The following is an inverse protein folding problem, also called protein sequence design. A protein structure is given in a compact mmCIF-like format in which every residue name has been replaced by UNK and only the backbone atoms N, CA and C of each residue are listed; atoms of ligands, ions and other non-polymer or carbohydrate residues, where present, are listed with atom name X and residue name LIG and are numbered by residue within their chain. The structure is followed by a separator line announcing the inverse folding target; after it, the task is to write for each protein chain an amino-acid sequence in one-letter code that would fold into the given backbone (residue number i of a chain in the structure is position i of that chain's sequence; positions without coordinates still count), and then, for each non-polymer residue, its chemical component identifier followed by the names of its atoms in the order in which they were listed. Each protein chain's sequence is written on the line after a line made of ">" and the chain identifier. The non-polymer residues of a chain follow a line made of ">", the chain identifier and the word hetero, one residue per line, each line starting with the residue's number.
data_IF_286048245972
#
_entry.id   IF_286048245972
#
_cell.length_a   1.000
_cell.length_b   1.000
_cell.length_c   1.000
_cell.angle_alpha   90.00
_cell.angle_beta   90.00
_cell.angle_gamma   90.00
#
_symmetry.space_group_name_H-M   'P 1'
#
loop_
_entity.id
_entity.type
_entity.pdbx_description
1 polymer ?
#
# COMPACT_ATOMS: atom_id res chain seq x y z
N UNK A 1 18.84 16.31 -4.64
CA UNK A 1 17.81 16.16 -4.78
C UNK A 1 17.48 16.92 -3.60
N UNK A 2 16.27 17.86 -4.00
CA UNK A 2 15.93 19.15 -3.45
C UNK A 2 15.01 18.49 -2.40
N UNK A 3 15.13 18.36 -1.38
CA UNK A 3 14.48 17.91 0.18
C UNK A 3 13.50 18.63 0.29
N UNK A 4 12.52 17.83 -0.25
CA UNK A 4 10.83 19.05 0.49
C UNK A 4 10.75 18.34 2.43
N UNK A 5 10.56 19.56 2.73
CA UNK A 5 10.31 19.52 4.31
C UNK A 5 8.60 18.91 4.44
N UNK A 6 8.28 17.60 4.64
CA UNK A 6 7.29 17.05 5.33
C UNK A 6 6.92 17.27 6.83
N UNK A 7 5.94 18.06 6.72
CA UNK A 7 5.43 18.12 8.77
C UNK A 7 5.25 17.02 9.17
N UNK A 8 5.95 16.22 9.99
CA UNK A 8 5.92 14.49 10.60
C UNK A 8 5.17 14.72 11.54
N UNK A 9 4.12 14.10 11.30
CA UNK A 9 3.26 13.82 12.61
C UNK A 9 2.78 12.56 12.94
N UNK A 10 3.85 11.49 12.59
CA UNK A 10 3.61 10.56 12.75
C UNK A 10 4.09 10.10 14.59
N UNK A 11 4.53 10.74 15.41
CA UNK A 11 4.83 10.94 17.19
C UNK A 11 3.41 11.01 17.81
N UNK A 12 2.35 11.94 16.64
CA UNK A 12 1.32 11.88 17.74
C UNK A 12 0.40 10.61 17.66
N UNK A 13 1.00 9.55 17.36
CA UNK A 13 0.35 8.34 16.94
C UNK A 13 1.48 7.14 17.32
N UNK A 14 0.90 6.47 18.87
CA UNK A 14 1.67 5.78 18.88
C UNK A 14 1.15 4.00 18.98
N UNK A 15 1.11 3.49 17.62
CA UNK A 15 0.23 2.32 17.25
C UNK A 15 1.63 0.81 17.93
N UNK A 16 1.09 0.30 18.70
CA UNK A 16 1.85 -1.24 18.80
C UNK A 16 2.36 -1.43 17.36
N UNK A 17 3.42 -2.56 17.14
CA UNK A 17 4.10 -3.03 16.23
C UNK A 17 3.51 -4.47 16.58
N UNK A 18 2.82 -4.85 15.65
CA UNK A 18 1.61 -6.20 15.28
C UNK A 18 3.20 -7.25 14.87
N UNK A 19 2.71 -8.63 15.71
CA UNK A 19 3.86 -9.75 15.03
C UNK A 19 3.03 -10.35 13.85
N UNK A 20 3.62 -10.33 13.09
CA UNK A 20 3.10 -10.94 11.50
C UNK A 20 3.26 -12.47 11.20
N UNK A 21 2.72 -13.35 11.09
CA UNK A 21 2.98 -14.53 10.89
C UNK A 21 2.66 -14.93 9.23
N UNK A 22 3.89 -15.25 8.45
CA UNK A 22 4.12 -15.58 7.02
C UNK A 22 2.51 -16.20 6.73
N UNK A 23 2.41 -16.77 5.89
CA UNK A 23 1.63 -18.10 5.43
C UNK A 23 0.32 -17.58 4.72
N UNK A 24 -0.25 -18.34 4.25
CA UNK A 24 -1.67 -18.42 3.10
C UNK A 24 -3.14 -18.52 3.77
N UNK A 25 -3.58 -17.88 4.41
CA UNK A 25 -3.29 -16.35 4.45
C UNK A 25 -2.37 -15.52 5.08
N UNK A 26 -1.60 -14.33 5.38
CA UNK A 26 -0.87 -13.69 5.82
C UNK A 26 -1.45 -13.10 7.33
N UNK A 27 -1.37 -13.40 8.59
CA UNK A 27 -2.17 -12.73 9.73
C UNK A 27 -1.31 -12.17 10.03
N UNK A 28 -1.61 -11.27 11.31
CA UNK A 28 -1.32 -10.58 12.37
C UNK A 28 -2.13 -9.97 13.38
N UNK A 29 -1.02 -10.36 14.78
CA UNK A 29 -1.47 -10.36 15.85
C UNK A 29 -2.08 -9.13 16.72
N UNK A 30 -3.00 -8.89 17.26
CA UNK A 30 -3.22 -7.78 17.66
C UNK A 30 -2.74 -7.60 19.38
N UNK A 31 -2.37 -6.66 20.10
CA UNK A 31 -2.12 -6.12 21.73
C UNK A 31 -3.39 -7.30 21.94
N UNK A 32 -4.30 -7.39 21.68
CA UNK A 32 -5.62 -8.67 22.58
C UNK A 32 -5.62 -10.09 22.16
N UNK A 33 -4.41 -10.01 21.37
CA UNK A 33 -4.15 -11.97 20.88
C UNK A 33 -4.95 -12.07 19.71
N UNK A 34 -6.05 -11.48 18.81
CA UNK A 34 -6.70 -12.00 17.76
C UNK A 34 -5.95 -11.56 16.85
N UNK A 35 -5.79 -12.87 16.01
CA UNK A 35 -5.08 -13.09 14.58
C UNK A 35 -6.19 -13.07 13.66
N UNK A 36 -5.55 -11.89 13.09
CA UNK A 36 -6.52 -10.96 11.77
C UNK A 36 -5.62 -11.31 10.40
N UNK A 37 -6.79 -11.68 9.02
CA UNK A 37 -5.95 -11.66 8.10
C UNK A 37 -5.30 -10.06 7.48
N UNK A 38 -4.29 -10.10 6.72
CA UNK A 38 -3.73 -9.40 5.93
C UNK A 38 -5.00 -8.77 4.84
N UNK A 39 -4.74 -7.24 5.26
CA UNK A 39 -5.89 -6.58 3.78
C UNK A 39 -5.43 -6.99 2.71
N UNK A 40 -3.95 -6.80 2.21
CA UNK A 40 -3.34 -7.35 1.43
C UNK A 40 -3.36 -8.83 0.63
N UNK A 41 -4.13 -9.98 1.46
CA UNK A 41 -4.77 -11.29 1.72
C UNK A 41 -6.17 -10.90 1.10
N UNK A 42 -6.89 -10.44 1.34
CA UNK A 42 -8.18 -10.48 1.04
C UNK A 42 -8.20 -9.37 -0.06
N UNK A 43 -7.78 -8.44 -0.38
CA UNK A 43 -7.84 -7.92 -1.79
C UNK A 43 -7.17 -8.92 -2.74
N UNK A 44 -6.12 -9.65 -2.57
CA UNK A 44 -5.44 -10.48 -3.59
C UNK A 44 -6.37 -12.19 -3.74
N UNK A 45 -7.31 -11.89 -2.89
CA UNK A 45 -8.08 -13.07 -3.62
C UNK A 45 -9.22 -12.91 -4.74
N UNK A 46 -9.22 -11.42 -5.12
CA UNK A 46 -10.21 -11.19 -5.73
C UNK A 46 -8.99 -11.27 -7.57
N UNK A 47 -7.72 -11.19 -7.48
CA UNK A 47 -6.99 -11.26 -8.49
C UNK A 47 -6.11 -12.89 -8.48
N UNK A 48 -6.92 -13.43 -7.82
CA UNK A 48 -6.30 -14.65 -7.90
C UNK A 48 -6.02 -15.73 -9.07
N UNK A 49 -7.39 -15.46 -9.81
CA UNK A 49 -7.92 -16.18 -11.11
C UNK A 49 -7.34 -15.56 -12.38
N UNK A 50 -7.10 -14.54 -12.24
CA UNK A 50 -6.52 -13.75 -13.09
C UNK A 50 -4.67 -14.39 -13.42
N UNK A 51 -4.16 -14.28 -12.03
CA UNK A 51 -3.33 -14.34 -11.65
C UNK A 51 -2.32 -15.68 -12.39
N UNK A 52 -3.39 -16.93 -11.90
CA UNK A 52 -3.17 -18.38 -12.35
C UNK A 52 -3.39 -18.19 -13.78
N UNK A 53 -4.78 -17.69 -14.06
CA UNK A 53 -4.85 -17.38 -15.70
C UNK A 53 -3.46 -17.24 -16.40
N UNK A 54 -2.99 -16.15 -15.57
CA UNK A 54 -1.34 -15.77 -16.49
C UNK A 54 -0.26 -16.37 -16.54
N UNK A 55 -0.35 -16.94 -15.40
CA UNK A 55 0.85 -17.76 -14.60
C UNK A 55 1.03 -19.64 -15.96
N UNK A 56 -0.34 -20.01 -16.03
CA UNK A 56 -0.65 -20.74 -16.70
C UNK A 56 0.39 -20.73 -18.56
N UNK A 57 -0.27 -19.44 -18.58
CA UNK A 57 0.04 -18.92 -20.27
C UNK A 57 2.04 -18.65 -20.45
N UNK A 58 2.74 -18.14 -19.07
CA UNK A 58 3.56 -17.80 -19.38
C UNK A 58 4.43 -18.90 -18.80
N UNK A 59 4.14 -19.88 -18.17
CA UNK A 59 4.46 -20.60 -17.92
C UNK A 59 5.73 -20.68 -16.39
N UNK A 60 5.51 -21.58 -15.12
CA UNK A 60 5.50 -21.37 -13.88
C UNK A 60 7.11 -20.64 -13.58
N UNK A 61 8.18 -21.01 -14.54
CA UNK A 61 9.28 -20.53 -14.00
C UNK A 61 9.75 -19.23 -14.44
N UNK A 62 9.17 -18.38 -15.66
CA UNK A 62 8.74 -17.37 -15.84
C UNK A 62 8.09 -16.53 -15.21
N UNK A 63 6.99 -17.08 -14.44
CA UNK A 63 5.82 -16.05 -13.62
C UNK A 63 6.73 -15.84 -12.45
N UNK A 64 7.34 -17.22 -12.29
CA UNK A 64 8.54 -16.93 -10.53
C UNK A 64 9.56 -15.46 -10.94
N UNK A 65 9.93 -15.62 -12.31
CA UNK A 65 11.04 -14.75 -11.69
C UNK A 65 10.52 -13.41 -12.05
N UNK A 66 9.41 -13.13 -13.35
CA UNK A 66 8.63 -11.79 -13.17
C UNK A 66 8.41 -11.37 -11.93
N UNK A 67 7.42 -11.96 -11.21
CA UNK A 67 6.91 -11.94 -10.01
C UNK A 67 7.94 -11.48 -8.96
N UNK A 68 9.40 -12.32 -8.49
CA UNK A 68 10.05 -12.17 -8.14
C UNK A 68 10.82 -10.72 -8.25
N UNK A 69 10.85 -10.54 -9.38
CA UNK A 69 11.73 -9.17 -10.24
C UNK A 69 11.12 -8.01 -9.35
N UNK A 70 9.32 -8.36 -9.55
CA UNK A 70 8.43 -7.33 -9.53
C UNK A 70 8.47 -6.74 -8.34
N UNK A 71 8.42 -7.76 -7.49
CA UNK A 71 8.41 -7.70 -5.67
C UNK A 71 9.67 -6.88 -5.33
N UNK A 72 10.55 -7.79 -5.74
CA UNK A 72 11.91 -7.12 -5.49
C UNK A 72 11.71 -5.21 -5.42
N UNK A 73 11.58 -4.87 -6.98
CA UNK A 73 11.28 -3.78 -7.23
C UNK A 73 10.48 -2.95 -6.50
N UNK A 74 9.55 -3.11 -6.27
CA UNK A 74 8.38 -2.59 -5.54
C UNK A 74 9.11 -2.27 -4.09
N UNK A 75 9.71 -3.58 -3.47
CA UNK A 75 10.10 -2.59 -2.01
C UNK A 75 11.41 -1.83 -2.08
N UNK A 76 11.70 -2.21 -2.94
CA UNK A 76 13.72 -0.85 -3.40
C UNK A 76 12.47 0.26 -3.41
N UNK A 77 11.35 0.49 -4.38
CA UNK A 77 10.52 1.83 -4.57
C UNK A 77 9.98 2.23 -2.70
N UNK A 78 9.70 1.23 -2.03
CA UNK A 78 9.10 2.05 -1.20
C UNK A 78 9.76 1.91 0.18
N UNK A 79 10.80 1.62 0.17
CA UNK A 79 12.14 2.01 0.97
C UNK A 79 12.94 3.01 1.00
N UNK A 80 12.99 3.27 -0.57
CA UNK A 80 13.01 4.78 -0.93
C UNK A 80 12.18 5.45 -0.40
N UNK A 81 11.13 5.75 -0.88
CA UNK A 81 9.95 6.91 -0.22
C UNK A 81 10.20 6.68 1.25
N UNK A 82 9.99 5.80 1.92
CA UNK A 82 10.48 5.86 3.36
C UNK A 82 11.16 6.68 3.82
N UNK A 83 12.32 6.06 3.40
CA UNK A 83 13.69 6.58 3.65
C UNK A 83 13.43 8.31 3.58
N UNK A 84 13.14 8.91 2.29
CA UNK A 84 12.98 10.29 1.46
C UNK A 84 12.27 11.32 2.04
N UNK A 85 11.47 10.76 2.53
CA UNK A 85 10.19 10.98 3.87
C UNK A 85 10.29 11.20 5.22
N UNK A 86 11.19 9.99 5.70
CA UNK A 86 11.75 10.48 7.17
C UNK A 86 13.29 11.63 6.82
N UNK A 87 13.63 11.61 5.76
CA UNK A 87 15.22 12.33 5.66
C UNK A 87 16.22 11.48 6.72
N UNK A 88 16.00 9.91 6.08
CA UNK A 88 16.52 8.75 7.13
C UNK A 88 18.24 9.35 6.61
N UNK A 89 19.16 9.50 7.55
CA UNK A 89 20.49 9.04 7.01
C UNK A 89 21.34 8.10 6.31
N UNK A 90 20.41 6.53 6.19
CA UNK A 90 20.57 5.68 5.24
C UNK A 90 19.99 5.93 3.87
N UNK A 91 19.36 6.87 3.51
CA UNK A 91 18.76 7.44 2.17
C UNK A 91 19.77 7.15 1.57
N UNK A 92 21.21 8.09 1.29
CA UNK A 92 22.18 7.82 0.68
C UNK A 92 22.87 6.66 0.23
N UNK A 93 22.46 5.48 1.21
CA UNK A 93 23.00 4.21 1.04
C UNK A 93 22.33 3.55 0.17
N UNK A 94 21.00 3.38 0.72
CA UNK A 94 19.98 2.58 -0.10
C UNK A 94 19.46 3.52 -1.57
N UNK A 95 19.87 4.66 -2.09
CA UNK A 95 19.47 4.76 -2.94
C UNK A 95 20.61 4.71 -3.66
N UNK A 96 22.55 4.63 -3.55
CA UNK A 96 23.11 3.88 -3.93
C UNK A 96 23.01 2.46 -4.60
N UNK A 97 22.44 1.89 -3.59
CA UNK A 97 22.13 0.08 -4.03
C UNK A 97 20.98 -0.34 -4.51
N UNK A 98 20.26 0.82 -5.04
CA UNK A 98 18.92 0.27 -5.03
C UNK A 98 19.36 0.14 -6.97
N UNK A 99 18.51 -0.77 -7.46
CA UNK A 99 18.35 -0.69 -9.23
C UNK A 99 17.56 0.48 -10.20
N UNK A 100 18.56 0.66 -11.07
CA UNK A 100 18.09 1.98 -12.18
C UNK A 100 16.59 2.31 -12.39
N UNK A 101 16.03 1.41 -12.40
CA UNK A 101 14.52 1.00 -12.74
C UNK A 101 13.65 1.62 -11.18
N UNK A 102 14.42 0.93 -10.28
CA UNK A 102 13.76 1.28 -9.10
C UNK A 102 14.02 2.65 -8.47
N UNK A 103 14.84 3.22 -8.87
CA UNK A 103 15.48 4.45 -8.91
C UNK A 103 14.27 5.33 -9.81
N UNK A 104 14.52 5.31 -10.82
CA UNK A 104 13.64 6.15 -11.96
C UNK A 104 11.91 5.85 -11.17
N UNK A 105 11.19 4.68 -11.02
CA UNK A 105 10.09 5.07 -10.43
C UNK A 105 9.64 5.77 -9.02
N UNK A 106 10.83 6.01 -8.13
CA UNK A 106 11.13 6.22 -6.99
C UNK A 106 10.95 8.04 -7.14
N UNK A 107 11.29 8.27 -8.61
CA UNK A 107 11.68 9.66 -8.37
C UNK A 107 10.50 10.12 -9.30
N UNK A 108 9.45 9.29 -9.53
CA UNK A 108 8.16 9.80 -10.16
C UNK A 108 7.32 9.77 -8.89
N UNK A 109 7.30 8.90 -8.56
CA UNK A 109 6.59 8.86 -6.63
C UNK A 109 6.60 10.47 -6.15
N UNK A 110 8.25 10.40 -5.99
CA UNK A 110 8.84 11.07 -5.31
C UNK A 110 8.18 12.69 -5.78
N UNK A 111 8.31 13.33 -6.83
CA UNK A 111 7.56 14.23 -7.42
C UNK A 111 6.00 14.40 -7.34
N UNK A 112 5.33 13.56 -7.34
CA UNK A 112 3.84 13.78 -7.23
C UNK A 112 4.34 13.82 -5.21
N UNK A 113 4.71 13.31 -4.52
CA UNK A 113 4.62 13.75 -3.03
C UNK A 113 5.05 15.11 -2.36
N UNK A 114 6.35 15.69 -3.60
CA UNK A 114 6.53 16.80 -2.99
C UNK A 114 5.72 17.87 -3.49
N UNK A 115 5.12 17.91 -4.85
CA UNK A 115 4.08 18.68 -4.83
C UNK A 115 2.58 18.39 -4.24
N UNK A 116 2.51 17.49 -3.85
CA UNK A 116 0.67 17.18 -3.52
C UNK A 116 0.52 16.99 -1.55
N UNK A 117 1.48 16.93 -1.23
CA UNK A 117 2.07 16.23 0.06
C UNK A 117 2.36 16.76 0.95
N UNK A 118 1.76 17.44 2.49
CA UNK A 118 2.27 18.62 2.99
C UNK A 118 2.96 18.08 4.50
N UNK A 119 2.15 17.00 4.81
CA UNK A 119 2.14 16.28 5.91
C UNK A 119 2.17 14.83 6.26
N UNK A 120 2.65 14.27 7.00
CA UNK A 120 2.67 12.46 6.97
C UNK A 120 2.12 12.26 8.57
N UNK A 121 0.99 11.84 8.76
CA UNK A 121 0.38 10.99 9.99
C UNK A 121 0.72 9.66 10.23
N UNK A 122 1.19 8.93 9.20
CA UNK A 122 1.75 7.77 9.69
C UNK A 122 2.21 7.29 7.98
N UNK A 123 3.34 5.88 8.41
CA UNK A 123 4.48 5.68 6.77
C UNK A 123 4.69 4.75 7.39
N UNK A 124 4.53 3.25 6.48
CA UNK A 124 4.84 2.01 6.84
C UNK A 124 4.17 1.42 8.36
N UNK A 125 3.09 2.15 8.54
CA UNK A 125 2.74 1.38 9.56
C UNK A 125 1.56 0.82 10.10
N UNK A 126 1.67 -0.34 10.80
CA UNK A 126 0.85 -1.02 11.22
C UNK A 126 -0.69 -1.03 11.78
N UNK A 127 -1.73 -1.00 11.33
CA UNK A 127 -2.81 -0.85 11.90
C UNK A 127 -3.95 -1.90 11.44
N UNK A 128 -4.61 -1.74 12.14
CA UNK A 128 -6.13 -2.80 12.20
C UNK A 128 -7.34 -2.53 12.53
N UNK A 129 -8.56 -3.32 12.19
CA UNK A 129 -9.91 -2.73 12.49
C UNK A 129 -10.28 -4.22 13.02
N UNK A 130 -10.93 -3.88 13.96
CA UNK A 130 -11.73 -5.01 15.16
C UNK A 130 -12.70 -5.11 14.14
N UNK A 131 -13.78 -4.07 13.43
CA UNK A 131 -15.28 -4.26 12.54
C UNK A 131 -14.84 -4.96 11.30
N UNK A 132 -13.54 -5.00 11.13
CA UNK A 132 -13.52 -5.74 9.38
C UNK A 132 -12.91 -6.89 9.78
N UNK A 133 -12.27 -7.29 11.00
CA UNK A 133 -11.37 -8.23 11.44
C UNK A 133 -10.17 -8.37 10.63
N UNK A 134 -9.37 -7.36 10.28
CA UNK A 134 -8.40 -7.16 9.07
C UNK A 134 -7.13 -6.65 9.66
N UNK A 135 -5.70 -6.35 9.69
CA UNK A 135 -5.12 -5.89 9.70
C UNK A 135 -3.48 -6.19 8.69
N UNK A 136 -2.70 -4.48 8.53
CA UNK A 136 -1.95 -4.34 7.59
C UNK A 136 -1.46 -3.44 7.18
N UNK A 137 -0.06 -3.08 7.04
CA UNK A 137 0.69 -2.19 6.99
C UNK A 137 0.30 -1.06 5.72
N UNK A 138 0.12 0.17 6.43
CA UNK A 138 -0.43 1.40 5.21
C UNK A 138 0.57 1.65 4.85
N UNK A 139 1.23 2.64 3.59
CA UNK A 139 2.44 3.06 3.13
C UNK A 139 2.30 4.62 3.76
N UNK A 140 1.30 4.89 3.51
CA UNK A 140 1.29 6.56 4.18
C UNK A 140 -0.02 6.84 4.31
N UNK A 141 -0.17 7.56 5.38
CA UNK A 141 -1.64 8.75 5.78
C UNK A 141 -1.04 9.98 5.93
N UNK A 142 -1.17 10.97 5.53
CA UNK A 142 -1.18 12.59 5.62
C UNK A 142 -2.10 13.45 4.43
N UNK A 143 -1.21 14.60 4.64
CA UNK A 143 -2.39 15.94 3.99
C UNK A 143 -1.82 15.82 2.34
N UNK A 144 -2.77 15.26 1.84
CA UNK A 144 -2.78 15.25 0.28
C UNK A 144 -3.48 16.33 -0.38
N UNK A 145 -3.03 17.40 -0.77
CA UNK A 145 -3.65 18.79 -1.31
C UNK A 145 -4.78 19.06 -0.05
N UNK A 146 -4.19 19.16 0.58
CA UNK A 146 -4.76 19.99 2.18
C UNK A 146 -5.46 19.17 2.50
N UNK A 147 -6.25 17.46 2.40
CA UNK A 147 -7.24 17.08 2.94
C UNK A 147 -6.55 15.38 3.55
N UNK A 148 -6.54 14.88 4.17
CA UNK A 148 -6.25 13.52 4.99
C UNK A 148 -6.86 12.53 4.32
N UNK A 149 -6.02 11.76 3.78
CA UNK A 149 -5.69 10.72 2.79
C UNK A 149 -5.04 9.64 3.38
N UNK A 150 -6.05 8.31 2.49
CA UNK A 150 -4.64 6.97 2.68
C UNK A 150 -3.98 7.11 1.43
N UNK A 151 -2.29 7.01 1.00
CA UNK A 151 -1.18 7.50 -0.05
C UNK A 151 -1.20 5.56 0.38
N UNK A 152 -1.32 5.40 -1.20
CA UNK A 152 -0.80 4.18 -1.57
C UNK A 152 0.19 3.76 -3.09
N UNK A 153 1.44 3.31 -2.80
CA UNK A 153 2.34 3.64 -3.58
C UNK A 153 2.68 2.16 -4.61
N UNK A 154 2.18 2.47 -5.81
CA UNK A 154 2.37 1.07 -6.45
C UNK A 154 3.58 1.55 -7.93
N UNK A 155 4.10 -0.09 -8.07
CA UNK A 155 4.62 -0.08 -9.27
C UNK A 155 4.15 -0.91 -10.52
N UNK A 156 4.59 -0.77 -11.78
CA UNK A 156 4.43 -1.06 -12.66
C UNK A 156 4.85 -1.52 -13.92
N UNK A 157 4.89 -2.19 -14.59
CA UNK A 157 5.63 -1.93 -15.96
C UNK A 157 5.01 -1.31 -17.11
N UNK A 158 3.91 -1.44 -17.13
CA UNK A 158 2.87 -0.50 -17.91
C UNK A 158 1.70 0.27 -17.21
N UNK A 159 1.37 1.18 -17.79
CA UNK A 159 0.38 2.46 -17.15
C UNK A 159 -1.00 1.61 -16.88
N UNK A 160 -1.70 1.49 -15.83
CA UNK A 160 -3.02 1.42 -15.48
C UNK A 160 -4.12 1.72 -15.86
N UNK A 161 -5.10 1.04 -16.58
CA UNK A 161 -6.68 1.46 -16.63
C UNK A 161 -7.00 1.40 -15.03
N UNK A 162 -7.91 2.34 -14.83
CA UNK A 162 -8.58 2.76 -13.32
C UNK A 162 -9.59 1.01 -12.94
N UNK A 163 -9.94 0.70 -14.02
CA UNK A 163 -10.92 -0.49 -13.67
C UNK A 163 -10.10 -1.95 -13.29
N UNK A 164 -8.63 -1.95 -13.66
CA UNK A 164 -8.13 -3.16 -13.49
C UNK A 164 -7.24 -2.35 -11.68
N UNK A 165 -8.04 -1.53 -11.21
CA UNK A 165 -6.80 -1.15 -10.32
C UNK A 165 -7.95 -0.84 -8.79
N UNK A 166 -9.20 -1.39 -8.81
CA UNK A 166 -10.62 -1.48 -7.74
C UNK A 166 -9.93 -2.05 -6.52
N UNK A 167 -9.53 -2.99 -6.68
CA UNK A 167 -8.94 -3.78 -5.38
C UNK A 167 -7.54 -2.78 -4.81
N UNK A 168 -7.04 -2.03 -5.47
CA UNK A 168 -5.82 -1.04 -4.43
C UNK A 168 -6.84 -0.18 -3.44
N UNK A 169 -8.09 0.51 -4.18
CA UNK A 169 -8.88 0.89 -3.47
C UNK A 169 -9.83 0.14 -2.41
N UNK A 170 -10.37 -0.74 -2.65
CA UNK A 170 -10.90 -1.66 -1.73
C UNK A 170 -9.23 -1.71 -0.32
N UNK A 171 -7.97 -1.74 -0.70
CA UNK A 171 -7.08 -2.09 0.25
C UNK A 171 -7.20 -0.74 0.93
N UNK A 172 -6.75 0.53 0.22
CA UNK A 172 -6.66 1.71 1.09
C UNK A 172 -8.34 2.19 1.54
N UNK A 173 -9.29 1.86 1.47
CA UNK A 173 -10.54 2.00 2.03
C UNK A 173 -10.68 0.93 3.26
N UNK A 174 -10.17 -0.29 3.30
CA UNK A 174 -9.97 -1.01 4.71
C UNK A 174 -8.91 0.05 5.31
N UNK A 175 -7.81 0.62 4.93
CA UNK A 175 -6.91 1.12 5.95
C UNK A 175 -7.80 2.55 6.45
N UNK A 176 -8.61 2.95 5.49
CA UNK A 176 -8.64 3.99 6.71
C UNK A 176 -10.30 3.86 7.46
N UNK A 177 -10.73 3.18 7.24
CA UNK A 177 -11.78 2.32 8.20
C UNK A 177 -10.77 2.12 9.43
N UNK A 178 -9.47 1.24 9.60
CA UNK A 178 -8.92 0.75 10.50
C UNK A 178 -7.85 2.28 10.88
N UNK A 179 -7.57 3.41 10.63
CA UNK A 179 -7.13 4.58 10.91
C UNK A 179 -8.77 5.07 11.80
N UNK A 180 -9.53 5.01 11.02
CA UNK A 180 -11.07 5.89 12.12
C UNK A 180 -10.91 4.92 12.89
N UNK A 181 -10.89 3.67 13.47
CA UNK A 181 -11.09 3.04 14.64
C UNK A 181 -10.49 2.94 16.25
N UNK A 182 -9.00 3.76 15.29
CA UNK A 182 -7.66 4.00 16.15
C UNK A 182 -8.04 4.74 16.31
N UNK A 183 -8.41 6.01 15.92
CA UNK A 183 -7.65 7.01 15.89
C UNK A 183 -9.17 8.56 15.81
N UNK A 184 -10.04 7.90 15.72
CA UNK A 184 -11.48 8.84 15.22
C UNK A 184 -11.67 10.06 14.38
N UNK A 185 -10.65 9.76 13.68
CA UNK A 185 -10.11 11.06 12.40
C UNK A 185 -11.04 10.46 11.30
N UNK A 186 -11.76 10.94 10.54
CA UNK A 186 -12.31 10.16 9.71
C UNK A 186 -11.39 10.38 8.40
N UNK A 187 -11.39 9.73 6.96
CA UNK A 187 -10.43 9.40 5.80
C UNK A 187 -11.66 9.03 4.73
N UNK A 188 -11.81 10.09 4.23
CA UNK A 188 -12.68 9.71 3.17
C UNK A 188 -11.90 10.09 1.51
N UNK A 189 -10.88 10.93 1.58
CA UNK A 189 -9.50 10.61 -0.11
C UNK A 189 -8.49 9.17 0.15
N UNK A 190 -9.06 8.74 -0.42
CA UNK A 190 -8.10 7.33 -1.12
C UNK A 190 -7.31 7.93 -2.33
N UNK A 191 -5.79 7.69 -2.45
CA UNK A 191 -5.24 8.16 -3.36
C UNK A 191 -4.35 6.63 -3.77
N UNK A 192 -4.12 6.66 -4.96
CA UNK A 192 -3.16 5.59 -5.51
C UNK A 192 -1.96 6.26 -6.48
N UNK A 193 -0.91 5.87 -6.35
CA UNK A 193 0.50 6.28 -7.20
C UNK A 193 0.99 5.54 -7.73
N UNK A 194 0.44 5.46 -9.01
CA UNK A 194 1.27 4.12 -9.66
C UNK A 194 2.50 4.51 -10.95
N UNK A 195 3.79 4.49 -10.44
CA UNK A 195 4.57 4.64 -11.32
C UNK A 195 5.18 3.66 -11.83
N UNK A 196 5.30 3.70 -13.47
CA UNK A 196 5.35 2.55 -14.44
C UNK A 196 6.46 3.09 -15.03
N UNK A 197 7.31 1.88 -16.13
CA UNK A 197 8.29 2.17 -17.10
C UNK A 197 7.89 2.63 -18.35
N UNK A 198 6.66 2.97 -18.61
CA UNK A 198 6.57 4.04 -19.75
C UNK A 198 6.03 5.22 -19.51
N UNK A 199 5.47 5.67 -18.85
CA UNK A 199 5.36 6.86 -18.63
C UNK A 199 6.10 7.68 -18.00
N UNK A 200 6.43 9.17 -18.21
CA UNK A 200 7.45 10.34 -17.22
C UNK A 200 7.35 10.66 -16.32
N UNK A 201 5.84 10.50 -15.87
CA UNK A 201 4.97 11.12 -14.45
C UNK A 201 4.49 9.91 -14.23
N UNK A 202 4.13 10.04 -12.71
CA UNK A 202 3.28 9.22 -12.15
C UNK A 202 1.96 8.68 -12.47
N UNK A 203 0.96 8.17 -12.43
CA UNK A 203 -0.49 7.84 -12.54
C UNK A 203 -0.68 7.96 -11.49
N UNK A 204 -1.88 9.24 -10.86
CA UNK A 204 -2.68 9.25 -10.12
C UNK A 204 -4.35 9.11 -9.97
N UNK A 205 -4.55 8.35 -9.03
CA UNK A 205 -5.91 7.83 -9.03
C UNK A 205 -6.13 7.96 -7.95
N UNK A 206 -7.76 9.08 -8.21
CA UNK A 206 -8.64 9.61 -6.87
C UNK A 206 -10.06 9.25 -6.31
N UNK A 207 -10.29 8.45 -5.20
CA UNK A 207 -11.45 7.96 -5.13
C UNK A 207 -11.70 8.35 -3.66
N UNK A 208 -13.25 8.40 -3.03
CA UNK A 208 -13.58 8.30 -2.05
C UNK A 208 -13.61 6.61 -1.42
N UNK A 209 -13.94 6.78 -0.25
CA UNK A 209 -13.99 5.27 0.80
C UNK A 209 -14.85 4.55 0.80
N UNK A 210 -16.24 5.01 0.55
CA UNK A 210 -17.86 4.68 0.75
C UNK A 210 -17.75 3.64 -0.23
N UNK A 211 -17.51 3.63 -1.54
CA UNK A 211 -18.16 2.46 -2.56
C UNK A 211 -17.33 1.62 -2.11
N UNK A 212 -15.54 1.53 -2.18
CA UNK A 212 -15.02 0.50 -1.88
C UNK A 212 -14.72 -0.12 -0.99
N UNK A 213 -15.54 0.45 0.32
CA UNK A 213 -15.48 -0.02 1.78
C UNK A 213 -16.58 -0.96 1.67
N UNK A 214 -17.70 -1.13 1.03
CA UNK A 214 -18.80 -2.12 0.81
C UNK A 214 -18.32 -3.25 -0.12
N UNK A 215 -17.21 -2.80 -1.70
CA UNK A 215 -16.65 -3.77 -1.95
C UNK A 215 -15.98 -5.12 -0.76
N UNK A 216 -14.76 -3.69 -0.44
CA UNK A 216 -14.06 -4.80 0.47
C UNK A 216 -14.59 -5.39 1.26
N UNK A 217 -15.39 -5.36 2.41
CA UNK A 217 -16.38 -6.09 3.32
C UNK A 217 -17.14 -7.24 1.82
N UNK A 218 -17.59 -7.00 0.87
CA UNK A 218 -18.05 -8.25 0.36
C UNK A 218 -17.48 -8.98 0.33
N UNK A 219 -16.06 -8.98 -0.57
CA UNK A 219 -14.80 -9.71 -0.60
C UNK A 219 -13.97 -10.27 0.43
N UNK A 220 -14.38 -9.37 1.79
CA UNK A 220 -13.76 -10.32 2.85
C UNK A 220 -14.51 -11.61 3.35
N UNK A 221 -16.28 -11.25 3.12
CA UNK A 221 -17.03 -11.99 3.84
C UNK A 221 -16.69 -13.41 3.13
N UNK A 222 -16.08 -13.37 1.44
CA UNK A 222 -16.29 -14.53 0.72
C UNK A 222 -15.17 -14.87 1.21
N UNK A 223 -13.98 -14.14 1.20
CA UNK A 223 -12.78 -14.72 1.56
C UNK A 223 -12.58 -15.58 3.07
N UNK A 224 -13.31 -15.33 4.36
CA UNK A 224 -13.81 -16.08 5.50
C UNK A 224 -14.48 -17.20 5.14
N UNK A 225 -15.40 -17.44 4.52
CA UNK A 225 -16.03 -18.31 3.91
C UNK A 225 -15.06 -19.24 3.41
N UNK A 226 -14.20 -19.02 2.87
CA UNK A 226 -13.26 -19.55 2.13
C UNK A 226 -12.17 -20.19 2.68
N UNK A 227 -11.61 -19.97 3.70
CA UNK A 227 -10.49 -19.97 4.65
C UNK A 227 -11.36 -20.80 6.25
N UNK A 228 -12.64 -20.44 6.70
CA UNK A 228 -13.32 -21.00 7.01
C UNK A 228 -12.77 -19.92 8.81
N UNK A 229 -12.87 -18.75 8.27
CA UNK A 229 -12.21 -17.47 9.27
C UNK A 229 -13.67 -16.75 9.95
#
# INVERSE_FOLDING_TARGET
>A
LDKVDFELRTHLYNFPKLERIDGEPRLYVTPEGAKLPSVTSVTGFTTKEGIQQWRSRVGEAEANKISKKASNRGTSVHNLAEKYILKDEKFDEAYKKAMPDAIDLFHKIRRTLNDKVTAIHALETQIWSDYLKVAGTVDCIGLYEGELAVIDFKTSSKPKQEHYIEHYFMQTSAYACAWYELTKEPINKLVIIVANDEDTEAQIFQKTTYKYLKMFKATRDQFFIKYGI
#
